data_IF_640977477563
#
_entry.id   IF_640977477563
#
_cell.length_a   1.000
_cell.length_b   1.000
_cell.length_c   1.000
_cell.angle_alpha   90.00
_cell.angle_beta   90.00
_cell.angle_gamma   90.00
#
_symmetry.space_group_name_H-M   'P 1'
#
loop_
_entity.id
_entity.type
_entity.pdbx_description
1 polymer ?
#
# COMPACT_ATOMS: atom_id res chain seq x y z
N UNK A 1 -2.37 -1.22 11.21
CA UNK A 1 -1.71 -1.37 10.83
C UNK A 1 -0.34 -2.22 11.55
N UNK A 2 -0.20 -2.69 12.15
CA UNK A 2 1.53 -3.16 12.84
C UNK A 2 2.71 -3.72 12.07
N UNK A 3 3.91 -3.35 12.62
CA UNK A 3 4.66 -3.78 11.86
C UNK A 3 4.99 -4.83 11.11
N UNK A 4 4.43 -5.77 12.28
CA UNK A 4 4.38 -7.80 11.80
C UNK A 4 3.56 -7.63 11.13
N UNK A 5 2.16 -6.81 10.64
CA UNK A 5 1.43 -7.08 9.22
C UNK A 5 1.75 -6.80 7.98
N UNK A 6 2.69 -5.54 8.15
CA UNK A 6 3.59 -4.91 7.16
C UNK A 6 4.76 -5.74 7.10
N UNK A 7 5.32 -6.26 7.33
CA UNK A 7 6.42 -7.74 7.19
C UNK A 7 5.68 -8.37 6.20
N UNK A 8 4.32 -9.03 7.11
CA UNK A 8 3.57 -10.27 6.51
C UNK A 8 3.21 -9.86 4.59
N UNK A 9 2.62 -8.05 4.82
CA UNK A 9 2.50 -8.16 3.69
C UNK A 9 3.50 -7.89 2.47
N UNK A 10 4.47 -7.36 3.18
CA UNK A 10 5.31 -6.88 1.88
C UNK A 10 6.33 -8.27 1.65
N UNK A 11 6.49 -9.42 2.26
CA UNK A 11 6.65 -10.65 2.05
C UNK A 11 5.72 -10.84 0.78
N UNK A 12 4.54 -11.17 1.15
CA UNK A 12 3.82 -11.45 0.40
C UNK A 12 4.09 -11.10 -1.54
N UNK A 13 4.67 -9.80 -1.24
CA UNK A 13 4.69 -8.99 -2.34
C UNK A 13 6.32 -9.00 -3.17
N UNK A 14 7.03 -9.52 -1.96
CA UNK A 14 8.11 -9.58 -2.48
C UNK A 14 8.72 -10.74 -3.59
N UNK A 15 8.10 -11.80 -3.65
CA UNK A 15 7.92 -12.28 -4.69
C UNK A 15 7.74 -12.13 -6.16
N UNK A 16 6.73 -11.19 -6.09
CA UNK A 16 6.42 -10.38 -7.20
C UNK A 16 7.31 -9.69 -7.83
N UNK A 17 7.99 -8.86 -6.66
CA UNK A 17 9.47 -7.50 -6.92
C UNK A 17 10.38 -8.43 -8.11
N UNK A 18 10.77 -9.49 -7.21
CA UNK A 18 12.16 -10.43 -7.55
C UNK A 18 11.38 -10.92 -9.19
N UNK A 19 10.47 -11.43 -9.53
CA UNK A 19 9.69 -12.21 -10.21
C UNK A 19 9.91 -11.12 -11.61
N UNK A 20 9.90 -9.40 -11.28
CA UNK A 20 10.23 -8.50 -12.33
C UNK A 20 11.50 -7.80 -12.94
N UNK A 21 12.25 -8.50 -12.25
CA UNK A 21 13.81 -8.25 -12.14
C UNK A 21 13.83 -9.23 -13.66
N UNK A 22 13.07 -9.77 -14.50
CA UNK A 22 13.07 -10.66 -15.32
C UNK A 22 12.54 -10.24 -16.58
N UNK A 23 12.16 -8.62 -16.73
CA UNK A 23 12.08 -7.96 -17.84
C UNK A 23 13.28 -7.34 -17.89
N UNK A 24 13.55 -7.04 -19.57
CA UNK A 24 14.61 -6.48 -20.47
C UNK A 24 14.86 -5.07 -20.00
N UNK A 25 13.74 -4.65 -20.37
CA UNK A 25 13.07 -3.14 -20.84
C UNK A 25 13.16 -2.40 -19.33
N UNK A 26 13.53 -1.07 -18.99
CA UNK A 26 13.29 -0.72 -18.15
C UNK A 26 11.79 0.14 -17.87
N UNK A 27 11.43 0.64 -19.13
CA UNK A 27 9.83 1.06 -19.06
C UNK A 27 8.92 -0.10 -18.80
N UNK A 28 8.56 -1.55 -19.07
CA UNK A 28 7.99 -3.00 -18.79
C UNK A 28 8.35 -3.10 -17.06
N UNK A 29 9.50 -2.76 -16.48
CA UNK A 29 9.73 -3.21 -15.36
C UNK A 29 9.35 -1.68 -14.44
N UNK A 30 9.45 -0.55 -14.92
CA UNK A 30 8.94 0.72 -13.93
C UNK A 30 7.43 0.82 -13.85
N UNK A 31 7.20 0.20 -14.94
CA UNK A 31 5.24 0.09 -14.91
C UNK A 31 4.93 -1.07 -13.77
N UNK A 32 5.83 -1.99 -13.87
CA UNK A 32 4.88 -3.22 -13.35
C UNK A 32 5.46 -2.74 -11.71
N UNK A 33 6.40 -2.39 -11.69
CA UNK A 33 7.29 -2.09 -9.99
C UNK A 33 6.22 -0.99 -9.48
N UNK A 34 6.16 -0.08 -10.20
CA UNK A 34 4.60 0.94 -9.66
C UNK A 34 3.57 0.37 -9.31
N UNK A 35 2.98 -0.85 -10.30
CA UNK A 35 1.65 -1.32 -9.63
C UNK A 35 1.58 -2.12 -8.80
N UNK A 36 2.96 -2.85 -8.52
CA UNK A 36 2.96 -3.59 -7.33
C UNK A 36 3.27 -2.69 -6.19
N UNK A 37 3.72 -1.70 -5.99
CA UNK A 37 4.54 -0.54 -5.03
C UNK A 37 2.86 0.11 -4.59
N UNK A 38 2.11 0.45 -5.83
CA UNK A 38 1.18 1.54 -5.11
C UNK A 38 -0.13 0.57 -4.81
N UNK A 39 -0.02 -0.67 -5.27
CA UNK A 39 -1.29 -1.49 -4.78
C UNK A 39 -1.00 -1.85 -3.19
N UNK A 40 0.43 -2.32 -2.50
CA UNK A 40 1.13 -2.01 -1.58
C UNK A 40 0.37 -1.00 -0.84
N UNK A 41 1.30 -0.50 -1.20
CA UNK A 41 0.88 1.02 -0.42
C UNK A 41 -0.76 1.52 -0.15
N UNK A 42 -1.33 1.04 -1.13
CA UNK A 42 -2.84 1.30 -0.60
C UNK A 42 -3.62 0.66 0.24
N UNK A 43 -2.99 -0.76 0.36
CA UNK A 43 -3.57 -1.85 1.39
C UNK A 43 -2.40 -1.29 2.91
N UNK A 44 -1.55 -0.74 2.65
CA UNK A 44 -0.70 0.03 3.92
C UNK A 44 -1.69 0.95 4.37
N UNK A 45 -2.20 1.82 3.65
CA UNK A 45 -2.82 3.18 4.25
C UNK A 45 -4.11 2.73 4.83
N UNK A 46 -4.99 2.08 3.89
CA UNK A 46 -6.32 1.63 3.98
C UNK A 46 -6.42 0.69 5.53
N UNK A 47 -5.56 0.09 5.64
CA UNK A 47 -5.49 -0.59 7.11
C UNK A 47 -4.98 0.39 7.91
N UNK A 48 -4.49 1.86 8.39
CA UNK A 48 -3.67 2.47 8.84
C UNK A 48 -4.81 3.30 9.05
N UNK A 49 -5.67 4.05 8.06
CA UNK A 49 -6.82 5.06 8.15
C UNK A 49 -7.85 4.79 7.72
N UNK A 50 -8.07 3.80 7.58
CA UNK A 50 -9.42 2.95 6.71
C UNK A 50 -10.05 3.10 5.54
N UNK A 51 -10.60 2.31 5.17
CA UNK A 51 -10.69 2.21 3.34
C UNK A 51 -10.82 3.68 2.52
N UNK A 52 -11.42 3.33 1.58
CA UNK A 52 -11.19 4.54 1.08
C UNK A 52 -12.99 4.75 1.06
N UNK A 53 -12.85 6.64 1.43
CA UNK A 53 -14.23 6.88 1.15
C UNK A 53 -15.22 7.14 0.23
N UNK A 54 -16.75 6.15 0.35
CA UNK A 54 -17.38 6.56 -1.32
C UNK A 54 -17.79 7.93 -2.01
N UNK A 55 -17.67 8.59 -1.01
CA UNK A 55 -17.86 9.95 -1.01
C UNK A 55 -16.72 10.99 -0.98
N UNK A 56 -15.74 11.62 -1.88
CA UNK A 56 -14.80 12.33 -2.13
C UNK A 56 -15.17 13.46 -0.95
N UNK A 57 -16.51 14.02 -1.10
CA UNK A 57 -16.24 15.08 -0.23
C UNK A 57 -16.92 15.04 1.26
N UNK A 58 -17.09 13.84 1.67
CA UNK A 58 -17.57 13.55 2.96
C UNK A 58 -16.19 13.36 3.88
N UNK A 59 -15.70 13.73 4.55
CA UNK A 59 -14.35 13.62 5.41
C UNK A 59 -14.76 12.60 6.42
N UNK A 60 -14.40 11.34 6.59
CA UNK A 60 -14.71 10.10 7.38
C UNK A 60 -13.02 10.69 8.13
N UNK A 61 -13.70 11.20 9.31
CA UNK A 61 -12.66 11.49 10.48
C UNK A 61 -11.66 9.96 10.33
N UNK A 62 -10.57 9.59 10.17
CA UNK A 62 -9.89 8.77 10.59
C UNK A 62 -9.41 8.49 12.19
N UNK A 63 -9.56 7.15 12.93
CA UNK A 63 -9.54 6.95 13.70
C UNK A 63 -7.63 7.09 14.43
N UNK A 64 -7.44 7.42 13.58
CA UNK A 64 -5.43 7.58 13.64
C UNK A 64 -5.30 9.05 13.60
N UNK A 65 -6.49 10.26 13.49
CA UNK A 65 -6.23 11.71 13.80
C UNK A 65 -6.87 11.63 15.18
N UNK A 66 -7.68 10.59 15.56
CA UNK A 66 -8.18 11.22 17.05
C UNK A 66 -7.40 10.61 18.42
N UNK A 67 -6.51 9.32 17.64
CA UNK A 67 -5.77 9.16 19.02
C UNK A 67 -4.33 9.80 19.13
N UNK A 68 -4.16 11.26 18.08
CA UNK A 68 -2.96 11.67 18.65
C UNK A 68 -3.31 13.10 19.77
N UNK A 69 -4.65 13.20 19.54
CA UNK A 69 -4.97 14.51 20.48
C UNK A 69 -5.63 14.24 21.69
N UNK A 70 -5.47 13.02 22.70
CA UNK A 70 -5.36 12.59 23.63
C UNK A 70 -3.86 12.47 24.86
#
# INVERSE_FOLDING_TARGET
MTKADYLALAETRFEALCALARHADFYTFEKEFNQVWTGMGRQVLEQTVGPVPADKRKKTVSTAATARLK
#
